data_IF_999115551905
#
_entry.id   IF_999115551905
#
_cell.length_a   1.000
_cell.length_b   1.000
_cell.length_c   1.000
_cell.angle_alpha   90.00
_cell.angle_beta   90.00
_cell.angle_gamma   90.00
#
_symmetry.space_group_name_H-M   'P 1'
#
loop_
_entity.id
_entity.type
_entity.pdbx_description
1 polymer ?
#
# COMPACT_ATOMS: atom_id res chain seq x y z
N UNK A 1 -5.66 13.52 -0.41
CA UNK A 1 -5.51 12.52 0.81
C UNK A 1 -6.16 12.84 2.16
N UNK A 2 -7.11 13.10 1.74
CA UNK A 2 -8.57 13.31 2.97
C UNK A 2 -8.87 12.67 3.80
N UNK A 3 -8.00 11.14 3.74
CA UNK A 3 -8.20 10.11 5.28
C UNK A 3 -7.66 10.62 6.34
N UNK A 4 -6.26 11.28 6.11
CA UNK A 4 -5.45 11.76 7.42
C UNK A 4 -6.12 13.10 7.95
N UNK A 5 -6.85 14.13 7.14
CA UNK A 5 -7.22 15.06 6.97
C UNK A 5 -8.28 14.87 8.45
N UNK A 6 -9.38 14.23 7.72
CA UNK A 6 -10.71 13.29 8.53
C UNK A 6 -10.10 12.44 9.87
N UNK A 7 -8.99 12.07 10.29
CA UNK A 7 -8.74 11.40 11.25
C UNK A 7 -6.90 12.24 11.76
N UNK A 8 -7.15 13.13 12.67
CA UNK A 8 -6.52 13.69 12.65
C UNK A 8 -5.72 13.01 14.31
N UNK A 9 -6.26 11.91 15.15
CA UNK A 9 -5.80 11.26 15.82
C UNK A 9 -5.18 10.00 15.82
N UNK A 10 -5.44 9.48 14.31
CA UNK A 10 -4.59 7.96 13.71
C UNK A 10 -3.42 8.27 14.33
N UNK A 11 -3.08 7.23 15.06
CA UNK A 11 -1.53 6.50 15.41
C UNK A 11 -0.95 5.33 13.73
N UNK A 12 -2.07 4.54 13.41
CA UNK A 12 -1.70 3.85 12.89
C UNK A 12 -2.25 3.88 11.26
N UNK A 13 -2.05 3.66 10.04
CA UNK A 13 -2.36 3.53 9.30
C UNK A 13 -2.14 2.24 7.92
N UNK A 14 -3.39 1.31 7.94
CA UNK A 14 -3.02 0.11 7.55
C UNK A 14 -3.54 0.18 6.04
N UNK A 15 -2.80 -0.35 5.00
CA UNK A 15 -3.04 -0.06 3.43
C UNK A 15 -2.88 -1.47 2.95
N UNK A 16 -4.20 -2.31 2.07
CA UNK A 16 -3.61 -2.96 1.24
C UNK A 16 -4.52 -2.59 -0.21
N UNK A 17 -3.81 -3.10 -0.94
CA UNK A 17 -4.03 -3.19 -2.21
C UNK A 17 -3.80 -4.31 -3.39
N UNK A 18 -5.05 -5.67 -3.36
CA UNK A 18 -4.96 -6.57 -3.92
C UNK A 18 -6.36 -7.03 -4.67
N UNK A 19 -5.69 -7.45 -5.33
CA UNK A 19 -6.38 -8.55 -6.37
C UNK A 19 -6.80 -9.52 -5.73
N UNK A 20 -8.11 -9.80 -5.40
CA UNK A 20 -8.64 -11.23 -5.16
C UNK A 20 -9.83 -11.54 -5.72
N UNK A 21 -8.46 -12.91 -6.75
CA UNK A 21 -9.24 -14.00 -7.64
C UNK A 21 -10.63 -14.59 -7.14
N UNK A 22 -10.78 -14.75 -6.35
CA UNK A 22 -12.04 -15.20 -5.58
C UNK A 22 -13.10 -14.21 -5.23
N UNK A 23 -13.05 -13.06 -5.11
CA UNK A 23 -14.07 -12.46 -5.41
C UNK A 23 -14.70 -11.54 -6.62
N UNK A 24 -13.02 -11.52 -7.82
CA UNK A 24 -13.63 -10.39 -9.05
C UNK A 24 -14.25 -11.62 -10.19
N UNK A 25 -15.11 -10.57 -11.00
CA UNK A 25 -15.85 -11.08 -11.72
C UNK A 25 -14.71 -10.71 -13.04
N UNK A 26 -14.00 -12.26 -13.27
CA UNK A 26 -13.37 -12.78 -14.63
C UNK A 26 -13.97 -12.33 -16.06
N UNK A 27 -15.01 -12.92 -16.02
CA UNK A 27 -15.75 -12.84 -17.18
C UNK A 27 -15.73 -11.49 -17.77
N UNK A 28 -15.08 -11.04 -19.19
CA UNK A 28 -15.19 -9.45 -19.64
C UNK A 28 -16.21 -9.47 -20.30
N UNK A 29 -17.41 -9.97 -20.42
CA UNK A 29 -18.32 -9.47 -21.13
C UNK A 29 -19.17 -9.05 -20.11
N UNK A 30 -19.49 -9.60 -18.88
CA UNK A 30 -20.28 -9.49 -17.68
C UNK A 30 -19.64 -7.94 -17.02
N UNK A 31 -18.05 -8.18 -16.82
CA UNK A 31 -17.34 -7.06 -16.64
C UNK A 31 -17.86 -5.49 -17.10
N UNK A 32 -18.29 -5.68 -19.21
CA UNK A 32 -18.42 -5.09 -19.91
C UNK A 32 -20.14 -4.41 -19.69
N UNK A 33 -20.64 -5.40 -19.58
CA UNK A 33 -21.92 -5.17 -18.79
C UNK A 33 -22.18 -4.35 -17.98
N UNK A 34 -21.41 -4.63 -16.28
CA UNK A 34 -21.32 -4.01 -15.44
C UNK A 34 -20.74 -2.85 -15.05
N UNK A 35 -20.58 -2.44 -16.37
CA UNK A 35 -19.23 -0.88 -16.73
C UNK A 35 -18.64 -0.78 -15.54
N UNK A 36 -17.67 -2.19 -15.10
CA UNK A 36 -16.34 -2.19 -14.54
C UNK A 36 -15.41 -1.30 -14.92
N UNK A 37 -14.67 -0.24 -14.21
CA UNK A 37 -13.34 0.55 -15.10
C UNK A 37 -12.18 -0.49 -15.80
N UNK A 38 -11.61 -0.58 -16.58
CA UNK A 38 -10.45 -0.84 -17.11
C UNK A 38 -9.31 -0.11 -16.17
N UNK A 39 -9.24 1.38 -15.61
CA UNK A 39 -8.32 1.81 -15.22
C UNK A 39 -8.09 1.68 -13.40
N UNK A 40 -7.27 0.80 -12.99
CA UNK A 40 -6.51 0.01 -12.30
C UNK A 40 -6.09 0.72 -10.84
N UNK A 41 -6.41 2.55 -10.95
CA UNK A 41 -5.76 3.26 -10.43
C UNK A 41 -6.71 4.52 -9.83
N UNK A 42 -6.73 4.77 -8.97
CA UNK A 42 -7.49 6.01 -8.48
C UNK A 42 -6.08 6.68 -8.16
N UNK A 43 -6.27 8.19 -8.69
CA UNK A 43 -5.83 8.98 -8.80
C UNK A 43 -5.80 9.64 -7.53
N UNK A 44 -5.05 9.72 -6.50
CA UNK A 44 -5.02 10.20 -5.55
C UNK A 44 -4.58 11.48 -5.64
N UNK A 45 -5.27 12.60 -4.87
CA UNK A 45 -4.72 13.96 -5.08
C UNK A 45 -4.10 14.24 -3.86
N UNK A 46 -3.21 15.20 -4.83
CA UNK A 46 -2.30 15.79 -3.44
C UNK A 46 -2.98 16.18 -2.39
N UNK A 47 -2.06 16.19 -0.81
CA UNK A 47 -2.60 16.74 -0.11
C UNK A 47 -2.83 18.49 -0.24
N UNK A 48 -3.75 19.07 0.90
CA UNK A 48 -3.43 20.63 0.95
C UNK A 48 -2.17 21.01 0.45
N UNK A 49 -1.83 21.67 0.14
CA UNK A 49 0.21 22.04 0.30
C UNK A 49 0.39 22.31 1.19
N UNK A 50 -0.29 22.28 2.84
CA UNK A 50 0.33 22.49 3.90
C UNK A 50 -0.45 21.65 5.20
N UNK A 51 -0.61 20.95 4.62
CA UNK A 51 -1.26 20.11 5.46
C UNK A 51 -0.48 18.92 6.49
N UNK A 52 -0.56 18.64 7.88
CA UNK A 52 0.66 18.01 8.58
C UNK A 52 -0.44 16.99 9.54
N UNK A 53 0.15 16.01 9.54
CA UNK A 53 -0.72 15.28 10.18
C UNK A 53 0.22 14.82 11.92
N UNK A 54 -0.32 14.50 12.96
CA UNK A 54 1.35 14.64 13.98
C UNK A 54 0.79 13.43 14.47
N UNK A 55 0.12 12.54 14.99
CA UNK A 55 -0.43 11.78 15.45
C UNK A 55 0.17 10.29 14.47
N UNK A 56 0.27 10.76 13.52
CA UNK A 56 1.00 9.14 12.56
C UNK A 56 2.09 9.11 12.47
N UNK A 57 2.35 7.64 13.09
CA UNK A 57 3.55 7.18 13.70
C UNK A 57 3.98 5.67 12.99
N UNK A 58 3.08 4.91 12.53
CA UNK A 58 2.95 3.85 11.54
C UNK A 58 2.35 3.63 10.36
N UNK A 59 3.15 3.09 9.25
CA UNK A 59 2.34 3.38 8.39
C UNK A 59 2.75 1.55 7.82
N UNK A 60 1.42 1.04 7.45
CA UNK A 60 1.71 -0.32 7.38
C UNK A 60 1.01 0.13 5.19
N UNK A 61 1.95 -1.13 4.56
CA UNK A 61 1.48 -1.16 3.20
C UNK A 61 1.53 -2.41 2.80
N UNK A 62 0.17 -3.53 2.60
CA UNK A 62 0.30 -4.63 2.01
C UNK A 62 0.33 -4.74 0.88
N UNK A 63 0.74 -5.55 -0.01
CA UNK A 63 0.92 -5.96 -1.45
C UNK A 63 1.98 -4.62 -2.54
N UNK A 64 2.62 -4.01 -1.71
CA UNK A 64 3.00 -2.78 -2.17
C UNK A 64 4.10 -3.33 -3.54
N UNK A 65 3.58 -2.27 -4.92
CA UNK A 65 5.06 -3.14 -5.58
C UNK A 65 5.47 -1.50 -5.80
N UNK A 66 6.53 -1.93 -6.99
CA UNK A 66 7.44 -0.73 -7.07
C UNK A 66 7.00 0.55 -8.04
N UNK A 67 5.69 0.28 -8.50
CA UNK A 67 5.09 0.95 -9.20
C UNK A 67 4.49 2.30 -9.17
N UNK A 68 4.87 3.17 -9.97
CA UNK A 68 4.64 4.78 -9.63
C UNK A 68 3.77 5.30 -8.50
N UNK A 69 2.51 5.05 -8.71
CA UNK A 69 1.43 5.75 -7.92
C UNK A 69 1.46 4.79 -6.50
N UNK A 70 1.99 4.04 -6.38
CA UNK A 70 2.25 3.31 -4.52
C UNK A 70 3.43 3.97 -3.86
N UNK A 71 4.36 4.01 -4.92
CA UNK A 71 5.35 4.91 -4.57
C UNK A 71 4.94 6.17 -4.65
N UNK A 72 4.83 6.89 -5.20
CA UNK A 72 3.83 8.42 -4.86
C UNK A 72 3.55 8.13 -3.57
N UNK A 73 2.16 7.54 -3.46
CA UNK A 73 1.35 6.99 -2.39
C UNK A 73 2.55 7.56 -0.81
N UNK A 74 3.41 6.55 -0.62
CA UNK A 74 3.55 6.26 0.21
C UNK A 74 4.65 7.96 0.33
N UNK A 75 5.53 8.19 -0.17
CA UNK A 75 5.94 9.85 -0.43
C UNK A 75 4.85 10.69 0.23
N UNK A 76 3.85 10.51 -0.06
CA UNK A 76 2.82 11.73 0.52
C UNK A 76 2.84 11.52 1.54
N UNK A 77 2.37 9.95 2.01
CA UNK A 77 2.28 10.02 3.50
C UNK A 77 3.27 10.61 4.36
N UNK A 78 4.60 10.03 4.17
CA UNK A 78 5.61 10.62 4.48
C UNK A 78 5.89 12.25 4.37
N UNK A 79 5.14 12.66 3.93
CA UNK A 79 5.48 14.24 3.18
C UNK A 79 4.25 14.91 4.66
N UNK A 80 3.02 14.32 4.52
CA UNK A 80 1.94 14.66 5.35
C UNK A 80 2.52 14.49 7.01
N UNK A 81 2.89 13.19 7.17
CA UNK A 81 3.11 12.60 8.40
C UNK A 81 4.84 13.19 8.74
N UNK A 82 4.46 14.21 10.10
CA UNK A 82 5.69 14.74 10.90
C UNK A 82 6.35 13.84 11.81
N UNK A 83 5.50 13.30 11.77
CA UNK A 83 6.09 12.33 13.34
C UNK A 83 5.95 10.54 12.96
N UNK A 84 6.02 10.30 11.43
CA UNK A 84 5.84 9.23 11.04
C UNK A 84 6.92 8.50 11.10
N UNK A 85 7.47 7.68 12.38
CA UNK A 85 8.60 6.54 12.46
C UNK A 85 8.84 5.90 11.75
N UNK A 86 7.67 4.77 11.30
CA UNK A 86 8.53 3.46 10.65
C UNK A 86 7.07 3.25 9.13
N UNK A 87 7.72 3.03 8.23
CA UNK A 87 6.67 2.70 7.31
C UNK A 87 7.38 0.90 6.23
N UNK A 88 6.33 0.10 7.10
CA UNK A 88 6.63 -0.99 6.29
C UNK A 88 5.87 -1.37 5.23
N UNK A 89 6.49 -1.84 4.18
CA UNK A 89 5.98 -2.55 2.69
C UNK A 89 6.31 -3.85 3.12
N UNK A 90 5.05 -4.66 2.67
CA UNK A 90 4.84 -5.80 2.65
C UNK A 90 5.30 -6.26 1.10
N UNK A 91 5.41 -7.35 0.64
CA UNK A 91 5.37 -7.68 -1.13
C UNK A 91 3.93 -8.32 -1.53
N UNK A 92 3.37 -9.31 -0.80
CA UNK A 92 2.08 -10.09 -0.47
C UNK A 92 1.70 -10.23 1.25
N UNK A 93 0.27 -10.33 0.70
CA UNK A 93 -0.31 -10.80 1.50
C UNK A 93 -2.04 -11.59 0.73
N UNK A 94 -2.40 -12.78 1.25
CA UNK A 94 -3.69 -13.17 0.45
C UNK A 94 -4.47 -13.75 1.71
N UNK A 95 -5.61 -14.28 1.13
CA UNK A 95 -6.53 -14.59 1.73
C UNK A 95 -6.80 -16.08 1.78
N UNK A 96 -7.06 -16.39 2.84
CA UNK A 96 -7.28 -18.23 2.57
C UNK A 96 -7.86 -18.97 0.88
N UNK A 97 -8.60 -18.62 0.64
CA UNK A 97 -9.15 -18.56 -0.73
C UNK A 97 -8.42 -18.77 -2.27
N UNK A 98 -7.56 -17.50 -1.58
CA UNK A 98 -6.41 -17.19 -2.38
C UNK A 98 -4.75 -17.67 -2.26
N UNK A 99 -4.76 -18.64 -1.39
CA UNK A 99 -3.66 -19.12 -0.76
C UNK A 99 -3.34 -20.19 -1.75
N UNK A 100 -1.91 -20.41 -2.22
CA UNK A 100 -1.60 -20.88 -3.32
C UNK A 100 -1.28 -20.52 -5.15
N UNK A 101 -2.63 -19.73 -5.03
CA UNK A 101 -2.90 -19.33 -6.36
C UNK A 101 -1.85 -18.36 -7.16
N UNK A 102 -1.82 -18.59 -8.29
CA UNK A 102 -0.62 -17.28 -8.53
C UNK A 102 -1.26 -16.14 -8.78
N UNK A 103 -0.25 -15.10 -8.34
CA UNK A 103 -1.03 -13.51 -8.72
C UNK A 103 -1.59 -12.65 -10.13
N UNK A 104 -2.34 -12.44 -10.08
CA UNK A 104 -2.97 -12.20 -11.56
C UNK A 104 -2.34 -11.51 -12.21
N UNK A 105 -0.88 -10.96 -11.79
CA UNK A 105 -0.14 -9.84 -12.56
C UNK A 105 1.36 -10.57 -11.71
N UNK A 106 2.20 -9.77 -12.62
CA UNK A 106 3.79 -9.91 -12.12
C UNK A 106 3.96 -8.89 -10.53
N UNK A 107 4.54 -9.64 -9.76
CA UNK A 107 4.74 -9.08 -8.30
C UNK A 107 6.09 -8.16 -8.30
N UNK A 108 5.76 -7.00 -8.73
CA UNK A 108 7.17 -6.06 -8.67
C UNK A 108 7.57 -5.23 -7.58
N UNK A 109 7.67 -6.41 -6.84
CA UNK A 109 8.43 -5.88 -5.54
C UNK A 109 9.93 -5.93 -4.71
N UNK A 110 10.59 -4.69 -4.44
CA UNK A 110 12.08 -5.18 -4.52
C UNK A 110 12.58 -5.86 -3.55
N UNK A 111 13.30 -6.97 -4.01
CA UNK A 111 14.05 -8.20 -3.51
C UNK A 111 14.76 -7.90 -3.04
N UNK A 112 16.29 -6.98 -3.42
CA UNK A 112 17.52 -7.16 -3.58
C UNK A 112 18.28 -5.71 -3.02
N UNK A 113 18.83 -5.60 -1.73
CA UNK A 113 19.55 -4.38 -1.62
C UNK A 113 19.13 -2.75 -2.78
N UNK A 114 20.12 -3.26 -3.98
CA UNK A 114 19.91 -2.28 -4.84
C UNK A 114 18.50 -1.51 -5.42
N UNK A 115 17.54 -2.57 -5.50
CA UNK A 115 16.30 -2.32 -5.60
C UNK A 115 15.46 -1.70 -4.38
N UNK A 116 15.58 -2.17 -3.41
CA UNK A 116 15.17 -1.65 -2.16
C UNK A 116 15.56 -0.02 -2.21
N UNK A 117 16.89 0.06 -2.34
CA UNK A 117 17.76 0.89 -2.75
C UNK A 117 17.15 2.13 -3.56
N UNK A 118 16.87 1.86 -4.39
CA UNK A 118 16.60 2.76 -5.76
C UNK A 118 15.17 2.92 -5.83
N UNK A 119 14.12 2.30 -4.65
CA UNK A 119 12.97 2.71 -4.48
C UNK A 119 12.74 3.67 -3.03
N UNK A 120 13.50 3.35 -2.29
CA UNK A 120 13.82 4.27 -1.12
C UNK A 120 14.36 5.70 -1.43
N UNK A 121 14.98 5.86 -2.60
CA UNK A 121 15.21 6.94 -2.98
C UNK A 121 14.11 7.29 -3.93
N UNK A 122 13.49 7.08 -4.45
CA UNK A 122 12.53 7.26 -5.33
C UNK A 122 10.85 7.84 -4.21
N UNK A 123 11.04 7.29 -2.82
CA UNK A 123 9.94 7.75 -2.33
C UNK A 123 10.63 9.23 -0.93
N UNK A 124 11.86 9.31 -0.78
CA UNK A 124 12.47 10.04 -0.42
C UNK A 124 12.43 11.16 -1.44
N UNK A 125 12.20 11.19 -2.49
CA UNK A 125 12.54 12.34 -3.49
C UNK A 125 11.82 13.29 -3.40
N UNK A 126 12.51 14.76 -2.67
CA UNK A 126 11.99 15.92 -2.48
C UNK A 126 11.57 16.17 -1.11
N UNK A 127 11.83 15.16 -0.17
CA UNK A 127 11.32 14.82 1.35
C UNK A 127 12.32 14.56 2.53
N UNK A 128 12.59 15.76 3.19
CA UNK A 128 13.30 15.29 4.59
C UNK A 128 12.34 14.79 5.49
N UNK A 129 12.41 13.45 6.01
CA UNK A 129 11.65 12.40 6.52
C UNK A 129 12.99 11.29 7.35
N UNK A 130 12.60 11.48 8.87
CA UNK A 130 13.34 10.41 9.41
C UNK A 130 12.83 9.39 9.94
N UNK A 131 11.24 9.05 8.72
CA UNK A 131 11.03 7.41 8.66
C UNK A 131 11.90 6.47 8.54
N UNK A 132 11.88 5.04 9.00
CA UNK A 132 12.05 3.94 8.36
C UNK A 132 11.87 3.32 7.81
N UNK A 133 12.49 2.75 6.38
CA UNK A 133 11.66 2.30 5.38
C UNK A 133 11.72 0.68 5.51
N UNK A 134 10.88 -0.12 5.81
CA UNK A 134 11.18 -1.75 6.19
C UNK A 134 10.28 -2.42 4.68
N UNK A 135 11.40 -3.19 4.18
CA UNK A 135 10.70 -3.77 2.58
C UNK A 135 10.71 -5.57 3.43
N UNK A 136 9.78 -5.91 3.10
CA UNK A 136 9.21 -7.19 4.20
C UNK A 136 8.37 -8.14 3.32
N UNK A 137 9.04 -9.53 3.42
CA UNK A 137 8.01 -10.79 2.81
C UNK A 137 6.88 -10.91 3.57
N UNK A 138 5.85 -11.87 3.10
CA UNK A 138 5.21 -12.21 3.53
C UNK A 138 5.15 -12.91 4.50
N UNK A 139 6.44 -14.05 4.65
CA UNK A 139 6.34 -14.88 6.01
C UNK A 139 7.50 -13.95 7.19
N UNK A 140 7.15 -12.53 6.62
CA UNK A 140 6.94 -11.66 8.22
C UNK A 140 6.30 -11.22 8.75
N UNK A 141 5.12 -10.93 7.81
CA UNK A 141 3.75 -10.87 8.29
C UNK A 141 3.37 -11.23 9.90
N UNK A 142 3.13 -10.48 10.81
CA UNK A 142 2.59 -11.14 12.33
C UNK A 142 1.02 -11.65 12.09
N UNK A 143 0.70 -12.99 13.08
CA UNK A 143 -0.33 -13.08 12.73
C UNK A 143 -1.62 -12.47 13.51
N UNK A 144 -0.93 -11.00 14.12
CA UNK A 144 -2.07 -9.88 13.97
C UNK A 144 -2.86 -9.58 12.83
N UNK A 145 -1.84 -9.42 12.00
CA UNK A 145 -2.18 -8.42 10.62
C UNK A 145 -2.71 -9.99 9.92
N UNK A 146 -2.47 -11.03 9.74
CA UNK A 146 -3.28 -12.24 9.45
C UNK A 146 -4.56 -12.55 9.65
N UNK A 147 -4.80 -12.18 11.12
CA UNK A 147 -5.97 -12.37 11.62
C UNK A 147 -7.18 -11.22 11.15
N UNK A 148 -7.19 -10.08 10.76
CA UNK A 148 -7.26 -8.81 10.70
C UNK A 148 -7.47 -9.11 9.01
N UNK A 149 -7.36 -9.77 8.03
CA UNK A 149 -7.48 -10.05 6.56
C UNK A 149 -8.09 -11.16 6.69
N UNK A 150 -8.35 -12.39 7.18
CA UNK A 150 -8.57 -13.62 6.77
C UNK A 150 -10.23 -13.47 7.36
N UNK A 151 -10.88 -12.61 7.84
CA UNK A 151 -12.29 -12.73 8.15
C UNK A 151 -13.19 -12.12 7.07
N UNK A 152 -12.52 -11.73 5.91
CA UNK A 152 -13.12 -11.28 5.02
C UNK A 152 -12.99 -11.19 3.64
N UNK A 153 -13.38 -11.84 2.74
CA UNK A 153 -13.68 -11.81 1.15
C UNK A 153 -14.58 -11.30 1.08
#
# INVERSE_FOLDING_TARGET
MFFLEAAPSLKELILTVIDHPCEMEMDQKVRRQKSYSRNKGVQWESPTSNFKHHCLTKLTFFCFQSEEYMVSHVRRVMKAAVNLGDVYLYDRLTCIYCEGEEPLKPIVFPKTDKQMSSVEKRIRKGIESPAIIHFLAAAEISDDYRARVTEDC
#
